data_IF_244588713572
#
_entry.id   IF_244588713572
#
_cell.length_a   1.000
_cell.length_b   1.000
_cell.length_c   1.000
_cell.angle_alpha   90.00
_cell.angle_beta   90.00
_cell.angle_gamma   90.00
#
_symmetry.space_group_name_H-M   'P 1'
#
loop_
_entity.id
_entity.type
_entity.pdbx_description
1 polymer ?
#
# COMPACT_ATOMS: atom_id res chain seq x y z
N UNK A 1 -25.68 -43.55 30.23
CA UNK A 1 -26.39 -42.56 29.16
C UNK A 1 -25.41 -42.45 28.52
N UNK A 2 -25.28 -42.71 27.04
CA UNK A 2 -24.62 -42.53 25.89
C UNK A 2 -24.81 -41.38 25.24
N UNK A 3 -24.29 -40.46 25.10
CA UNK A 3 -24.75 -39.38 24.25
C UNK A 3 -23.97 -39.34 22.86
N UNK A 4 -24.79 -40.04 21.45
CA UNK A 4 -24.06 -40.11 20.15
C UNK A 4 -24.26 -38.63 20.04
N UNK A 5 -22.93 -37.81 19.16
CA UNK A 5 -23.10 -36.81 18.69
C UNK A 5 -23.30 -37.39 16.83
N UNK A 6 -23.85 -36.72 16.34
CA UNK A 6 -24.16 -37.16 14.75
C UNK A 6 -23.76 -36.22 14.43
N UNK A 7 -22.31 -36.44 13.85
CA UNK A 7 -21.23 -35.17 13.08
C UNK A 7 -22.24 -35.22 11.71
N UNK A 8 -22.62 -33.94 11.05
CA UNK A 8 -22.74 -33.99 9.66
C UNK A 8 -21.90 -33.55 8.93
N UNK A 9 -21.83 -34.61 7.96
CA UNK A 9 -20.78 -34.20 6.88
C UNK A 9 -21.71 -34.20 6.01
N UNK A 10 -21.43 -32.46 5.64
CA UNK A 10 -21.84 -31.86 4.33
C UNK A 10 -21.18 -30.78 4.05
N UNK A 11 -20.13 -31.07 3.88
CA UNK A 11 -19.15 -29.53 2.97
C UNK A 11 -17.63 -30.25 2.83
N UNK A 12 -18.05 -31.14 1.87
CA UNK A 12 -16.98 -31.76 0.77
C UNK A 12 -17.23 -31.64 -0.44
N UNK A 13 -17.78 -30.80 -0.83
CA UNK A 13 -17.73 -30.77 -2.85
C UNK A 13 -17.80 -28.85 -2.95
N UNK A 14 -16.37 -28.51 -3.04
CA UNK A 14 -15.78 -27.81 -3.88
C UNK A 14 -14.35 -27.36 -4.11
N UNK A 15 -13.83 -28.38 -3.54
CA UNK A 15 -11.99 -28.48 -4.14
C UNK A 15 -11.74 -29.01 -5.42
N UNK A 16 -12.91 -30.02 -6.21
CA UNK A 16 -12.26 -30.45 -7.07
C UNK A 16 -12.21 -29.17 -8.28
N UNK A 17 -12.48 -28.11 -8.25
CA UNK A 17 -12.11 -27.43 -9.39
C UNK A 17 -10.90 -27.00 -9.73
N UNK A 18 -10.19 -26.88 -8.41
CA UNK A 18 -9.13 -26.17 -8.40
C UNK A 18 -7.77 -27.33 -9.50
N UNK A 19 -8.32 -28.28 -9.38
CA UNK A 19 -6.70 -29.43 -9.51
C UNK A 19 -7.23 -30.04 -11.03
N UNK A 20 -8.32 -29.50 -11.91
CA UNK A 20 -8.78 -30.58 -13.14
C UNK A 20 -7.87 -29.81 -13.97
N UNK A 21 -7.32 -28.67 -13.92
CA UNK A 21 -7.13 -27.60 -14.56
C UNK A 21 -5.16 -27.30 -14.74
N UNK A 22 -4.59 -28.49 -14.11
CA UNK A 22 -2.98 -28.81 -14.28
C UNK A 22 -2.56 -28.79 -15.07
N UNK A 23 -2.61 -29.86 -15.90
CA UNK A 23 -2.01 -30.31 -16.86
C UNK A 23 -2.08 -29.98 -18.13
N UNK A 24 -1.55 -28.64 -18.43
CA UNK A 24 -0.94 -28.27 -19.75
C UNK A 24 0.22 -27.60 -19.73
N UNK A 25 1.63 -28.79 -19.92
CA UNK A 25 3.14 -28.33 -19.11
C UNK A 25 3.05 -27.20 -20.35
N UNK A 26 3.82 -26.11 -19.41
CA UNK A 26 4.42 -24.52 -19.87
C UNK A 26 3.75 -23.70 -19.39
N UNK A 27 2.06 -23.88 -18.92
CA UNK A 27 1.92 -22.22 -18.33
C UNK A 27 2.08 -21.71 -17.05
N UNK A 28 3.53 -20.85 -16.68
CA UNK A 28 3.97 -20.24 -15.88
C UNK A 28 2.42 -19.46 -15.13
N UNK A 29 1.74 -20.30 -13.91
CA UNK A 29 0.84 -19.50 -13.37
C UNK A 29 1.01 -18.24 -12.64
N UNK A 30 0.81 -17.13 -13.26
CA UNK A 30 1.31 -15.94 -11.90
C UNK A 30 -0.17 -15.61 -11.51
N UNK A 31 -0.54 -15.33 -9.99
CA UNK A 31 -1.41 -14.38 -9.84
C UNK A 31 -1.96 -13.45 -10.49
N UNK A 32 -3.62 -13.74 -10.85
CA UNK A 32 -3.73 -12.57 -11.71
C UNK A 32 -3.88 -11.26 -11.27
N UNK A 33 -4.02 -10.83 -9.65
CA UNK A 33 -3.81 -9.82 -9.33
C UNK A 33 -2.53 -9.08 -9.34
N UNK A 34 -1.37 -9.83 -9.83
CA UNK A 34 -0.02 -9.07 -9.72
C UNK A 34 0.00 -9.02 -11.37
N UNK A 35 -0.30 -9.56 -12.36
CA UNK A 35 -0.40 -9.46 -13.89
C UNK A 35 -1.34 -8.15 -14.18
N UNK A 36 -2.33 -8.10 -13.24
CA UNK A 36 -3.72 -7.06 -13.61
C UNK A 36 -3.69 -5.61 -12.82
N UNK A 37 -2.79 -5.77 -11.89
CA UNK A 37 -3.12 -4.36 -10.50
C UNK A 37 -2.27 -3.68 -11.43
N UNK A 38 -2.83 -2.13 -11.52
CA UNK A 38 -2.41 -1.02 -12.32
C UNK A 38 -1.95 -0.23 -11.54
N UNK A 39 -1.42 1.12 -11.06
CA UNK A 39 -1.60 2.15 -9.96
C UNK A 39 -2.73 3.43 -11.32
N UNK A 40 -3.77 3.57 -10.30
CA UNK A 40 -5.08 4.08 -10.70
C UNK A 40 -5.38 5.41 -10.11
N UNK A 41 -5.33 6.50 -10.95
CA UNK A 41 -4.96 7.91 -10.33
C UNK A 41 -6.14 8.68 -10.77
N UNK A 42 -7.28 8.24 -10.97
CA UNK A 42 -8.63 8.17 -11.21
C UNK A 42 -9.93 7.64 -10.22
N UNK A 43 -10.81 8.21 -9.95
CA UNK A 43 -11.57 7.38 -8.70
C UNK A 43 -13.00 7.65 -9.39
N UNK A 44 -13.68 6.85 -9.23
CA UNK A 44 -15.51 7.51 -9.09
C UNK A 44 -15.92 7.90 -7.83
N UNK A 45 -16.56 8.59 -8.16
CA UNK A 45 -17.04 9.54 -6.97
C UNK A 45 -18.10 8.35 -6.07
N UNK A 46 -17.99 6.99 -5.02
CA UNK A 46 -18.69 5.84 -4.85
C UNK A 46 -17.31 5.90 -3.64
N UNK A 47 -18.25 5.76 -2.73
CA UNK A 47 -17.74 5.01 -0.93
C UNK A 47 -16.94 3.63 -1.21
N UNK A 48 -16.50 3.73 -0.42
CA UNK A 48 -15.59 2.29 -0.39
C UNK A 48 -16.47 1.48 0.81
N UNK A 49 -17.04 0.67 0.85
CA UNK A 49 -17.36 -0.52 1.72
C UNK A 49 -16.54 -0.68 2.83
N UNK A 50 -16.52 0.03 4.05
CA UNK A 50 -15.61 -0.42 5.53
C UNK A 50 -15.06 -1.92 5.39
N UNK A 51 -15.84 -2.80 5.15
CA UNK A 51 -15.55 -4.62 5.48
C UNK A 51 -14.75 -4.60 4.02
N UNK A 52 -14.50 -4.01 3.10
CA UNK A 52 -13.62 -4.45 1.82
C UNK A 52 -11.84 -3.33 2.30
N UNK A 53 -12.06 -2.16 3.28
CA UNK A 53 -10.96 -1.64 3.59
C UNK A 53 -10.38 -2.31 4.52
N UNK A 54 -11.12 -3.40 5.67
CA UNK A 54 -10.88 -4.32 6.73
C UNK A 54 -10.14 -5.67 5.92
N UNK A 55 -10.53 -5.98 4.68
CA UNK A 55 -9.84 -6.98 4.35
C UNK A 55 -8.69 -6.60 3.77
N UNK A 56 -8.64 -5.41 2.65
CA UNK A 56 -7.38 -4.98 2.28
C UNK A 56 -5.89 -4.53 3.27
N UNK A 57 -6.49 -3.40 4.78
CA UNK A 57 -5.77 -3.81 5.73
C UNK A 57 -5.26 -5.34 6.61
N UNK A 58 -5.95 -6.71 6.43
CA UNK A 58 -5.41 -7.90 7.19
C UNK A 58 -4.96 -8.27 6.17
N UNK A 59 -4.98 -7.88 4.80
CA UNK A 59 -3.90 -8.68 3.79
C UNK A 59 -2.70 -7.63 4.25
N UNK A 60 -2.89 -6.60 4.41
CA UNK A 60 -1.38 -5.87 4.49
C UNK A 60 -0.79 -6.89 6.22
N UNK A 61 -1.74 -6.92 7.42
CA UNK A 61 -1.02 -7.56 8.16
C UNK A 61 -0.54 -8.77 8.35
N UNK A 62 -0.82 -9.91 7.28
CA UNK A 62 -0.68 -10.90 7.01
C UNK A 62 0.90 -10.98 6.07
N UNK A 63 1.37 -9.51 5.72
CA UNK A 63 2.65 -9.71 5.02
C UNK A 63 4.24 -10.21 6.40
N UNK A 64 4.75 -10.59 5.48
CA UNK A 64 6.26 -10.70 6.59
C UNK A 64 6.71 -10.10 7.02
N UNK A 65 7.64 -9.49 7.89
CA UNK A 65 8.12 -8.41 8.86
C UNK A 65 9.50 -9.28 9.31
N UNK A 66 10.64 -8.51 9.32
CA UNK A 66 12.03 -8.65 10.04
C UNK A 66 11.52 -9.18 11.40
N UNK A 67 11.88 -10.31 12.01
CA UNK A 67 12.05 -10.68 13.50
C UNK A 67 10.28 -10.19 13.93
N UNK A 68 9.41 -10.47 13.04
CA UNK A 68 8.04 -10.34 13.57
C UNK A 68 7.75 -8.92 13.69
N UNK A 69 8.26 -7.88 13.74
CA UNK A 69 8.37 -6.80 14.41
C UNK A 69 6.87 -5.90 14.01
N UNK A 70 6.21 -6.14 13.10
CA UNK A 70 5.10 -5.65 12.36
C UNK A 70 5.42 -4.10 12.53
N UNK A 71 6.08 -3.35 11.79
CA UNK A 71 6.45 -1.81 11.92
C UNK A 71 4.97 -1.17 11.62
N UNK A 72 4.34 -1.25 10.84
CA UNK A 72 3.41 -0.75 10.00
C UNK A 72 1.72 -0.32 11.15
N UNK A 73 1.65 1.16 11.08
CA UNK A 73 0.48 1.30 12.04
C UNK A 73 -0.58 2.33 10.46
N UNK A 74 -2.03 1.94 10.56
CA UNK A 74 -2.42 2.49 9.32
C UNK A 74 -3.75 2.98 10.12
N UNK A 75 -4.21 4.47 9.00
CA UNK A 75 -4.47 5.70 9.62
C UNK A 75 -5.42 5.10 8.53
N UNK A 76 -6.74 5.19 8.97
CA UNK A 76 -7.99 5.56 7.30
C UNK A 76 -8.72 6.63 7.31
N UNK A 77 -8.33 7.65 5.97
CA UNK A 77 -9.54 8.78 6.16
C UNK A 77 -10.06 8.55 5.10
N UNK A 78 -11.40 8.99 5.70
CA UNK A 78 -12.40 8.95 4.51
C UNK A 78 -13.12 10.28 5.19
N UNK A 79 -14.15 10.53 4.42
CA UNK A 79 -15.43 11.56 4.56
C UNK A 79 -14.51 13.30 5.28
N UNK A 80 -15.35 13.59 5.80
CA UNK A 80 -14.74 14.85 6.37
C UNK A 80 -13.67 14.57 7.51
N UNK A 81 -13.24 13.42 7.71
CA UNK A 81 -11.67 13.07 8.53
C UNK A 81 -10.38 12.72 7.71
N UNK A 82 -10.53 12.98 6.09
CA UNK A 82 -9.95 13.10 5.22
C UNK A 82 -9.66 14.61 4.68
N UNK A 83 -10.82 15.87 4.93
CA UNK A 83 -10.62 16.80 3.96
C UNK A 83 -9.30 17.79 5.45
N UNK A 84 -9.05 17.15 6.39
CA UNK A 84 -7.89 17.73 7.16
C UNK A 84 -6.93 17.21 7.30
N UNK A 85 -6.94 16.11 6.78
CA UNK A 85 -5.47 15.34 6.09
C UNK A 85 -5.17 15.93 4.79
N UNK A 86 -5.98 16.53 3.98
CA UNK A 86 -5.70 17.17 2.76
C UNK A 86 -5.41 18.84 2.85
N UNK A 87 -5.76 18.94 4.11
CA UNK A 87 -5.85 20.48 4.21
C UNK A 87 -3.95 20.59 4.81
N UNK A 88 -3.47 19.37 5.38
CA UNK A 88 -2.09 19.32 6.16
C UNK A 88 -1.37 19.04 4.76
N UNK A 89 -1.63 18.09 3.87
CA UNK A 89 -0.91 17.79 2.52
C UNK A 89 -1.07 19.33 1.56
N UNK A 90 -2.23 19.95 1.68
CA UNK A 90 -2.20 21.69 0.65
C UNK A 90 -0.93 22.52 1.71
N UNK A 91 -1.14 22.70 2.58
CA UNK A 91 -0.04 23.61 3.79
C UNK A 91 1.01 23.36 3.77
N UNK A 92 1.62 21.45 3.30
CA UNK A 92 3.37 21.35 3.48
C UNK A 92 3.56 22.16 1.71
N UNK A 93 2.55 21.72 0.79
CA UNK A 93 3.06 21.61 -0.62
C UNK A 93 3.16 23.57 -0.71
N UNK A 94 2.29 24.37 0.23
CA UNK A 94 2.64 25.69 -0.05
C UNK A 94 3.76 26.57 0.50
N UNK A 95 4.19 25.41 1.86
CA UNK A 95 5.44 25.75 2.38
C UNK A 95 6.31 25.30 1.68
N UNK A 96 6.47 23.72 1.02
CA UNK A 96 7.74 23.75 0.07
C UNK A 96 7.85 24.49 -0.75
N UNK A 97 7.49 25.42 -1.16
CA UNK A 97 7.69 26.39 -2.34
C UNK A 97 8.56 26.92 -1.64
N UNK A 98 8.62 27.77 -0.90
CA UNK A 98 9.31 29.17 -0.11
C UNK A 98 10.35 28.37 0.84
N UNK A 99 10.22 27.01 1.39
CA UNK A 99 11.26 26.39 2.35
C UNK A 99 11.02 24.85 1.96
N UNK A 100 11.55 24.18 1.35
CA UNK A 100 11.90 23.10 0.11
C UNK A 100 12.88 22.36 1.42
N UNK A 101 11.71 20.68 2.01
CA UNK A 101 12.27 20.25 2.84
C UNK A 101 13.60 19.29 2.55
N UNK A 102 13.84 18.85 0.91
CA UNK A 102 14.62 18.39 0.51
C UNK A 102 15.51 19.18 -0.39
N UNK A 103 17.03 19.91 -1.05
CA UNK A 103 17.53 20.81 -1.66
C UNK A 103 16.51 20.88 -3.16
N UNK A 104 16.22 19.57 -3.78
CA UNK A 104 15.95 19.43 -4.45
C UNK A 104 14.58 19.17 -5.30
N UNK A 105 13.76 19.41 -3.82
CA UNK A 105 12.45 18.67 -3.99
C UNK A 105 11.41 19.77 -5.20
N UNK A 106 12.53 20.65 -5.02
CA UNK A 106 11.26 21.88 -5.76
C UNK A 106 11.02 21.42 -7.60
N UNK A 107 11.87 20.59 -8.54
CA UNK A 107 11.73 20.19 -9.08
C UNK A 107 10.38 19.07 -9.61
N UNK A 108 10.17 18.78 -8.22
CA UNK A 108 8.99 17.31 -8.20
C UNK A 108 7.66 17.82 -7.72
N UNK A 109 7.88 19.36 -7.90
CA UNK A 109 6.47 20.49 -6.65
C UNK A 109 5.10 19.60 -7.82
N UNK A 110 5.55 19.70 -9.02
CA UNK A 110 4.40 19.64 -9.85
C UNK A 110 3.60 18.07 -10.02
N UNK A 111 4.52 16.61 -9.34
CA UNK A 111 4.02 15.77 -8.84
C UNK A 111 3.76 15.15 -7.97
N UNK A 112 4.20 16.25 -6.95
CA UNK A 112 3.47 16.36 -5.55
C UNK A 112 1.86 16.71 -5.33
N UNK A 113 1.72 17.92 -6.36
CA UNK A 113 0.44 18.45 -6.65
C UNK A 113 -0.47 18.30 -7.02
N UNK A 114 0.03 17.00 -8.22
CA UNK A 114 -1.06 15.99 -8.87
C UNK A 114 -1.52 14.72 -8.03
N UNK A 115 0.14 14.84 -6.78
CA UNK A 115 -0.59 13.70 -5.71
C UNK A 115 -2.14 13.69 -5.06
N UNK A 116 -1.86 15.30 -4.95
CA UNK A 116 -2.75 15.81 -3.35
C UNK A 116 -4.33 15.47 -4.44
N UNK A 117 -4.36 16.12 -5.77
CA UNK A 117 -6.09 15.89 -6.31
C UNK A 117 -5.94 15.01 -6.79
N UNK A 118 -4.88 13.46 -6.52
CA UNK A 118 -5.29 12.17 -6.75
C UNK A 118 -5.98 11.85 -5.41
N UNK A 119 -5.33 12.07 -4.32
CA UNK A 119 -6.10 12.08 -2.64
C UNK A 119 -7.26 12.36 -2.57
N UNK A 120 -7.53 13.65 -3.25
CA UNK A 120 -8.70 14.63 -3.52
C UNK A 120 -9.67 13.72 -4.06
N UNK A 121 -9.78 13.41 -4.93
CA UNK A 121 -10.68 12.01 -6.19
C UNK A 121 -10.67 11.18 -5.12
N UNK A 122 -9.49 10.51 -4.14
CA UNK A 122 -9.59 8.88 -3.67
C UNK A 122 -11.33 8.89 -2.65
N UNK A 123 -11.86 8.28 -2.74
CA UNK A 123 -12.96 8.46 -1.53
C UNK A 123 -12.26 8.09 -0.30
N UNK A 124 -11.15 7.19 -0.14
CA UNK A 124 -10.18 6.72 0.92
C UNK A 124 -8.88 6.65 1.00
N UNK A 125 -8.34 7.53 1.63
CA UNK A 125 -6.45 7.37 1.81
C UNK A 125 -6.29 6.86 3.35
N UNK A 126 -5.27 5.63 3.08
CA UNK A 126 -4.78 5.40 3.92
C UNK A 126 -3.25 5.48 4.71
N UNK A 127 -3.04 6.04 5.52
CA UNK A 127 -1.53 6.60 5.80
C UNK A 127 -1.19 5.17 6.54
N UNK A 128 0.24 5.24 6.13
CA UNK A 128 1.05 4.01 6.64
C UNK A 128 2.27 4.41 7.53
N UNK A 129 2.11 4.58 9.15
CA UNK A 129 3.44 4.81 9.46
C UNK A 129 4.52 3.68 10.02
N UNK A 130 5.44 4.24 9.87
CA UNK A 130 6.34 2.93 10.58
C UNK A 130 6.29 3.85 12.00
N UNK A 131 5.91 2.73 13.03
CA UNK A 131 5.79 3.08 14.25
C UNK A 131 6.79 2.84 15.03
N UNK A 132 7.53 2.05 14.71
CA UNK A 132 8.94 2.16 15.09
C UNK A 132 10.19 2.98 14.42
N UNK A 133 9.58 4.10 13.65
CA UNK A 133 10.14 4.54 12.63
C UNK A 133 11.44 5.91 13.42
N UNK A 134 12.22 6.21 13.06
CA UNK A 134 12.55 7.47 13.11
C UNK A 134 12.83 8.73 12.50
N UNK A 135 12.71 9.76 13.03
CA UNK A 135 12.50 10.72 11.86
C UNK A 135 13.84 10.89 10.76
N UNK A 136 13.21 10.91 9.84
CA UNK A 136 14.11 11.15 8.56
C UNK A 136 14.99 12.42 8.47
N UNK A 137 14.84 13.23 9.44
CA UNK A 137 16.07 14.27 9.41
C UNK A 137 17.22 14.10 10.36
N UNK A 138 16.02 12.75 11.47
CA UNK A 138 17.59 12.22 12.28
C UNK A 138 18.73 12.00 11.53
N UNK A 139 19.87 11.97 11.83
CA UNK A 139 20.98 11.13 11.77
C UNK A 139 21.14 9.93 12.23
N UNK A 140 21.26 8.78 11.53
CA UNK A 140 21.32 7.67 11.55
C UNK A 140 22.55 6.72 12.08
N UNK A 141 23.02 5.77 13.36
CA UNK A 141 24.05 5.32 13.09
C UNK A 141 23.41 3.82 12.46
N UNK A 142 24.65 3.16 12.09
CA UNK A 142 24.68 2.10 11.10
C UNK A 142 23.89 1.16 11.71
N UNK A 143 23.78 0.55 12.84
CA UNK A 143 22.47 -0.01 13.36
C UNK A 143 21.39 0.27 12.96
N UNK A 144 20.72 1.67 13.63
CA UNK A 144 19.49 2.33 13.59
C UNK A 144 18.83 1.76 11.80
N UNK A 145 20.03 2.72 10.89
CA UNK A 145 19.66 2.85 9.38
C UNK A 145 19.48 0.74 9.07
N UNK A 146 20.45 -0.26 9.23
CA UNK A 146 19.87 -1.28 8.86
C UNK A 146 18.37 -1.64 9.29
N UNK A 147 17.89 -1.01 10.83
CA UNK A 147 16.58 -1.53 11.54
C UNK A 147 15.31 -0.67 10.29
N UNK A 148 15.91 0.56 9.67
CA UNK A 148 15.28 1.56 9.08
C UNK A 148 14.86 0.94 7.37
N UNK A 149 15.69 0.45 7.49
CA UNK A 149 15.75 -0.70 5.90
C UNK A 149 14.81 -2.09 5.79
N UNK A 150 14.92 -2.45 7.25
CA UNK A 150 14.15 -3.69 7.22
C UNK A 150 12.90 -3.24 7.35
N UNK A 151 12.40 -2.30 8.29
CA UNK A 151 11.48 -1.62 8.52
C UNK A 151 10.76 -1.30 7.43
N UNK A 152 11.32 -0.55 6.66
CA UNK A 152 11.06 -0.17 4.94
C UNK A 152 10.61 -1.49 4.52
N UNK A 153 11.45 -2.19 4.25
CA UNK A 153 10.83 -3.50 3.60
C UNK A 153 9.92 -4.51 3.92
N UNK A 154 9.35 -4.51 5.28
CA UNK A 154 8.28 -4.84 5.55
C UNK A 154 6.85 -4.41 5.35
N UNK A 155 7.19 -2.97 5.53
CA UNK A 155 5.66 -2.52 5.03
C UNK A 155 5.65 -1.98 3.41
N UNK A 156 6.91 -2.07 2.84
CA UNK A 156 6.52 -2.49 1.51
C UNK A 156 5.78 -3.78 1.51
N UNK A 157 6.03 -4.96 1.66
CA UNK A 157 5.44 -5.97 1.89
C UNK A 157 3.78 -6.15 2.40
N UNK A 158 3.91 -5.61 3.29
CA UNK A 158 2.54 -5.43 3.63
C UNK A 158 1.47 -4.36 2.54
N UNK A 159 2.19 -3.07 1.84
CA UNK A 159 1.95 -2.38 1.21
C UNK A 159 1.42 -2.96 -0.54
N UNK A 160 2.68 -3.72 -0.70
CA UNK A 160 1.86 -4.41 -2.04
C UNK A 160 1.03 -5.75 -1.47
N UNK A 161 0.86 -6.64 -0.55
CA UNK A 161 -0.55 -7.55 -0.56
C UNK A 161 -1.69 -6.52 -0.20
N UNK A 162 -1.86 -4.95 0.62
CA UNK A 162 -3.36 -4.28 0.45
C UNK A 162 -3.10 -4.35 -1.27
N UNK A 163 -2.05 -3.73 -2.30
CA UNK A 163 -2.49 -3.01 -3.61
C UNK A 163 -3.09 -4.30 -4.26
N UNK A 164 -2.41 -5.86 -4.37
CA UNK A 164 -3.00 -6.49 -4.91
C UNK A 164 -4.01 -7.14 -4.44
N UNK A 165 -4.80 -7.10 -2.93
CA UNK A 165 -6.00 -7.76 -2.23
C UNK A 165 -7.06 -6.34 -3.00
N UNK A 166 -6.53 -5.32 -3.21
CA UNK A 166 -7.62 -4.22 -3.61
C UNK A 166 -7.82 -4.37 -5.11
N UNK A 167 -6.77 -4.84 -5.64
CA UNK A 167 -6.70 -5.42 -7.23
C UNK A 167 -7.98 -6.52 -7.36
N UNK A 168 -7.62 -7.60 -6.55
CA UNK A 168 -8.65 -9.00 -6.70
C UNK A 168 -10.13 -8.39 -6.34
N UNK A 169 -10.62 -7.66 -5.60
CA UNK A 169 -11.82 -7.07 -4.77
C UNK A 169 -12.03 -5.91 -5.98
N UNK A 170 -11.45 -5.87 -7.32
CA UNK A 170 -12.21 -5.10 -7.97
C UNK A 170 -11.96 -3.27 -7.51
N UNK A 171 -11.14 -3.16 -6.52
CA UNK A 171 -11.00 -1.95 -6.61
C UNK A 171 -9.80 -1.45 -6.94
N UNK A 172 -9.37 0.21 -7.36
CA UNK A 172 -8.21 1.03 -8.00
C UNK A 172 -7.40 1.42 -6.27
N UNK A 173 -6.07 1.36 -6.88
CA UNK A 173 -5.37 1.81 -5.78
C UNK A 173 -3.73 2.34 -5.95
N UNK A 174 -3.38 3.31 -5.58
CA UNK A 174 -2.50 4.15 -5.73
C UNK A 174 -1.32 3.88 -4.67
N UNK A 175 -0.03 3.22 -4.84
CA UNK A 175 0.84 3.52 -3.32
C UNK A 175 1.52 5.22 -4.01
N UNK A 176 1.44 6.06 -2.78
CA UNK A 176 2.54 6.98 -2.47
C UNK A 176 3.13 7.32 -2.14
N UNK A 177 4.13 8.24 -1.95
CA UNK A 177 5.55 8.27 -1.45
C UNK A 177 5.87 9.61 -1.21
N UNK A 178 5.12 10.79 -2.43
CA UNK A 178 5.09 12.11 -2.06
C UNK A 178 4.49 12.95 -1.10
N UNK A 179 4.28 11.74 -0.17
CA UNK A 179 3.85 12.56 1.74
C UNK A 179 4.69 13.34 2.13
N UNK A 180 6.02 13.11 1.57
CA UNK A 180 7.18 13.87 2.07
C UNK A 180 7.56 15.33 2.02
N UNK A 181 6.80 16.09 0.81
CA UNK A 181 6.28 16.94 0.67
C UNK A 181 5.53 18.05 1.39
N UNK A 182 4.99 17.21 2.39
CA UNK A 182 4.17 17.54 3.42
C UNK A 182 4.45 17.02 4.76
N UNK A 183 5.78 16.69 4.84
CA UNK A 183 6.11 15.57 6.38
C UNK A 183 5.49 16.71 7.79
N UNK A 184 5.60 17.68 7.68
CA UNK A 184 6.02 17.92 9.34
C UNK A 184 4.38 18.19 9.61
N UNK A 185 3.64 18.69 8.75
CA UNK A 185 1.92 18.94 8.66
C UNK A 185 1.19 17.70 8.62
N UNK A 186 1.75 16.30 7.58
CA UNK A 186 1.22 15.42 8.07
C UNK A 186 1.56 14.78 9.26
N UNK A 187 3.04 15.08 10.01
CA UNK A 187 3.29 14.74 11.12
C UNK A 187 2.00 14.79 12.32
N UNK A 188 2.40 16.64 12.75
CA UNK A 188 1.83 17.18 13.18
C UNK A 188 0.14 16.59 13.37
N UNK A 189 -0.49 16.91 12.36
CA UNK A 189 -1.87 16.55 12.23
C UNK A 189 -2.22 14.81 12.69
N UNK A 190 -1.06 14.10 12.27
CA UNK A 190 -1.61 12.50 12.69
C UNK A 190 -0.97 13.01 14.66
N UNK A 191 -0.17 13.59 14.75
CA UNK A 191 0.41 13.79 16.02
C UNK A 191 0.38 11.70 16.91
N UNK A 192 1.42 11.39 16.14
CA UNK A 192 1.44 9.97 16.42
C UNK A 192 3.25 9.86 16.15
N UNK A 193 3.62 8.93 17.19
CA UNK A 193 4.56 8.25 17.22
C UNK A 193 5.05 7.37 16.45
N UNK A 194 5.99 7.60 15.70
CA UNK A 194 6.79 7.07 14.59
C UNK A 194 6.83 7.62 13.28
N UNK A 195 7.18 7.24 11.73
CA UNK A 195 7.58 8.00 10.58
C UNK A 195 6.72 7.26 9.53
N UNK A 196 6.19 8.74 9.19
CA UNK A 196 5.13 8.45 8.44
C UNK A 196 5.91 8.26 6.99
N UNK A 197 5.35 6.99 6.17
CA UNK A 197 6.85 6.19 5.28
C UNK A 197 5.60 6.45 4.16
N UNK A 198 4.31 5.89 3.78
CA UNK A 198 3.76 6.23 2.94
C UNK A 198 2.53 6.41 2.46
N UNK A 199 1.66 6.85 1.92
CA UNK A 199 0.20 6.24 1.87
C UNK A 199 -0.72 5.66 0.59
N UNK A 200 -1.87 5.32 0.66
CA UNK A 200 -2.67 4.61 -0.21
C UNK A 200 -3.66 5.16 -0.67
N UNK A 201 -3.97 5.91 -2.03
CA UNK A 201 -5.28 6.18 -2.57
C UNK A 201 -6.02 5.05 -2.88
N UNK A 202 -7.23 5.12 -2.59
CA UNK A 202 -8.52 3.42 -2.48
C UNK A 202 -9.71 4.17 -2.90
N UNK A 203 -10.23 3.29 -4.02
CA UNK A 203 -11.23 3.84 -4.96
C UNK A 203 -11.73 2.41 -5.93
N UNK A 204 -12.98 3.03 -6.46
CA UNK A 204 -13.19 2.39 -7.70
C UNK A 204 -13.05 3.27 -8.93
N UNK A 205 -11.92 2.68 -9.48
CA UNK A 205 -11.18 3.12 -10.75
C UNK A 205 -11.91 3.63 -11.79
N UNK A 206 -11.71 4.60 -12.12
CA UNK A 206 -12.24 5.52 -13.20
C UNK A 206 -11.69 5.98 -14.48
N UNK A 207 -10.61 4.56 -14.25
CA UNK A 207 -9.92 4.57 -15.79
C UNK A 207 -8.74 3.10 -15.62
N UNK A 208 -8.84 2.97 -17.02
CA UNK A 208 -8.24 1.38 -17.16
C UNK A 208 -6.45 1.56 -17.54
N UNK A 209 -5.40 1.97 -16.86
CA UNK A 209 -4.74 2.46 -17.57
C UNK A 209 -3.61 0.90 -18.19
N UNK A 210 -2.78 1.35 -19.25
CA UNK A 210 -1.90 0.45 -20.03
C UNK A 210 -1.36 -0.72 -19.15
N UNK A 211 -0.66 -1.76 -19.25
CA UNK A 211 1.04 -2.03 -18.45
C UNK A 211 1.84 -1.09 -18.60
N UNK A 212 2.91 -1.02 -17.85
CA UNK A 212 3.81 -0.15 -17.92
C UNK A 212 4.91 -1.29 -18.40
N UNK A 213 6.21 -0.83 -19.15
CA UNK A 213 6.72 -1.79 -19.55
C UNK A 213 7.69 -2.09 -18.47
N UNK A 214 8.35 -3.45 -18.47
CA UNK A 214 9.69 -3.60 -17.33
C UNK A 214 10.51 -3.68 -17.98
N UNK A 215 12.24 -3.78 -17.58
CA UNK A 215 12.99 -4.33 -18.23
C UNK A 215 12.88 -5.88 -18.21
N UNK A 216 13.67 -6.50 -19.31
CA UNK A 216 13.84 -7.71 -19.81
C UNK A 216 14.46 -8.55 -17.94
N UNK A 217 14.19 -9.97 -17.99
CA UNK A 217 15.16 -10.37 -17.14
C UNK A 217 16.69 -10.54 -17.06
N UNK A 218 16.96 -10.53 -18.43
CA UNK A 218 18.55 -10.48 -18.44
C UNK A 218 18.96 -9.25 -18.46
N UNK A 219 18.48 -8.16 -18.26
CA UNK A 219 18.66 -6.75 -17.29
C UNK A 219 18.58 -7.14 -15.96
N UNK A 220 18.27 -7.25 -15.10
CA UNK A 220 17.86 -7.90 -13.64
C UNK A 220 18.47 -9.02 -13.16
N UNK A 221 18.41 -10.20 -13.91
CA UNK A 221 19.07 -11.29 -13.00
C UNK A 221 20.25 -12.07 -13.91
N UNK A 222 21.00 -12.14 -12.79
CA UNK A 222 22.58 -12.89 -13.18
C UNK A 222 22.41 -14.13 -12.66
N UNK A 223 22.43 -15.11 -13.16
CA UNK A 223 22.49 -16.78 -13.20
C UNK A 223 23.85 -17.40 -11.98
N UNK A 224 23.79 -17.85 -10.77
CA UNK A 224 25.25 -18.18 -10.21
C UNK A 224 24.50 -19.53 -9.78
N UNK A 225 23.95 -20.09 -11.04
CA UNK A 225 23.28 -21.56 -10.63
C UNK A 225 24.72 -22.93 -11.86
N UNK A 226 25.08 -23.32 -11.30
CA UNK A 226 26.28 -24.65 -11.83
C UNK A 226 25.36 -26.33 -11.87
#
# INVERSE_FOLDING_TARGET
MQYNMHVDTKHHENTSWLHTNLKSEGAVYMLSAITNRRSIRRYQNQPVPKHLIEKIIQAGMLAPSSKNRQPWFFIVTAGPAKNDMLLAMRNGLLREKEHPFLAESTQHQSGALRTLQIMEQAPVVILVVNSLGIDIRHPLHSEDRIYEICNAQSIGAAMENMTLTASDLGLGSLWICDTYFAYDELQQWLNLRGELTAAMALGYANESPAARPRKNMDEIVEWRIK
#
